data_IF_574031627127
#
_entry.id   IF_574031627127
#
_cell.length_a   1.000
_cell.length_b   1.000
_cell.length_c   1.000
_cell.angle_alpha   90.00
_cell.angle_beta   90.00
_cell.angle_gamma   90.00
#
_symmetry.space_group_name_H-M   'P 1'
#
loop_
_entity.id
_entity.type
_entity.pdbx_description
1 polymer ?
#
# COMPACT_ATOMS: atom_id res chain seq x y z
N UNK A 1 -6.28 7.59 -0.19
CA UNK A 1 -5.49 8.07 0.71
C UNK A 1 -4.22 9.08 0.30
N UNK A 2 -3.63 9.44 1.32
CA UNK A 2 -2.74 10.62 0.82
C UNK A 2 -1.66 11.37 2.18
N UNK A 3 -0.39 10.99 1.49
CA UNK A 3 1.01 11.30 2.14
C UNK A 3 1.82 12.47 1.95
N UNK A 4 2.54 12.63 2.40
CA UNK A 4 3.55 13.66 2.15
C UNK A 4 4.76 13.01 2.74
N UNK A 5 5.94 13.53 1.36
CA UNK A 5 7.05 12.40 1.66
C UNK A 5 8.34 13.18 1.60
N UNK A 6 9.46 13.30 2.46
CA UNK A 6 10.44 14.26 1.76
C UNK A 6 11.20 13.99 1.03
N UNK A 7 11.48 12.51 0.62
CA UNK A 7 12.41 12.03 -0.42
C UNK A 7 11.79 10.98 -0.88
N UNK A 8 12.73 10.41 -1.54
CA UNK A 8 11.76 8.82 -2.84
C UNK A 8 12.81 7.82 -1.59
N UNK A 9 11.96 6.83 -1.87
CA UNK A 9 12.04 5.92 -0.85
C UNK A 9 11.47 4.24 -0.67
N UNK A 10 12.37 3.38 -0.41
CA UNK A 10 11.54 2.32 -0.60
C UNK A 10 10.91 2.13 0.21
N UNK A 11 9.57 1.35 0.70
CA UNK A 11 8.41 1.05 1.76
C UNK A 11 7.72 -0.28 1.22
N UNK A 12 7.12 -0.33 2.47
CA UNK A 12 5.83 -1.28 2.03
C UNK A 12 4.58 -1.25 2.62
N UNK A 13 3.61 -0.87 1.83
CA UNK A 13 2.06 -1.32 2.54
C UNK A 13 1.50 -2.26 2.99
N UNK A 14 0.87 -1.91 4.25
CA UNK A 14 -0.14 -2.78 5.33
C UNK A 14 -0.96 -2.87 4.91
N UNK A 15 -1.76 -4.42 4.73
CA UNK A 15 -3.02 -4.80 4.23
C UNK A 15 -3.68 -5.35 5.56
N UNK A 16 -2.95 -5.11 6.91
CA UNK A 16 -3.92 -5.24 7.90
C UNK A 16 -4.94 -4.88 8.02
N UNK A 17 -5.85 -5.99 8.64
CA UNK A 17 -7.45 -4.89 8.65
C UNK A 17 -8.25 -5.07 7.43
N UNK A 18 -7.67 -4.90 5.78
CA UNK A 18 -7.78 -5.26 4.53
C UNK A 18 -8.43 -6.32 4.22
N UNK A 19 -9.31 -6.52 3.24
CA UNK A 19 -9.81 -7.67 2.43
C UNK A 19 -8.63 -8.37 1.77
N UNK A 20 -9.59 -7.78 0.35
CA UNK A 20 -8.63 -8.41 -0.81
C UNK A 20 -9.45 -7.83 -1.95
N UNK A 21 -8.47 -7.30 -2.71
CA UNK A 21 -7.85 -6.03 -3.42
C UNK A 21 -6.71 -5.72 -4.56
N UNK A 22 -7.16 -4.53 -4.78
CA UNK A 22 -5.61 -4.26 -5.55
C UNK A 22 -5.27 -2.65 -5.04
N UNK A 23 -3.86 -2.18 -5.27
CA UNK A 23 -3.56 -1.24 -4.33
C UNK A 23 -3.13 -0.46 -5.92
N UNK A 24 -2.71 1.03 -5.52
CA UNK A 24 -2.10 2.03 -6.49
C UNK A 24 -1.49 3.44 -6.13
N UNK A 25 -0.24 3.14 -6.46
CA UNK A 25 0.19 4.85 -5.86
C UNK A 25 0.49 5.40 -7.07
N UNK A 26 0.02 6.79 -7.02
CA UNK A 26 -0.10 8.06 -8.31
C UNK A 26 -0.38 7.43 -9.46
N UNK A 27 -1.45 6.53 -9.75
CA UNK A 27 -2.00 5.99 -11.07
C UNK A 27 -1.55 4.35 -10.98
N UNK A 28 0.04 4.19 -10.39
CA UNK A 28 0.76 3.07 -10.53
C UNK A 28 0.07 2.35 -10.12
N UNK A 29 -0.20 0.72 -10.53
CA UNK A 29 -0.87 -0.54 -9.94
C UNK A 29 0.89 -1.33 -9.39
N UNK A 30 -0.03 -1.23 -8.09
CA UNK A 30 1.35 -1.96 -7.04
C UNK A 30 0.92 -3.35 -7.13
N UNK A 31 0.00 -4.03 -7.37
CA UNK A 31 -0.44 -5.63 -7.41
C UNK A 31 -1.57 -5.44 -6.42
N UNK A 32 -2.43 -6.74 -6.28
CA UNK A 32 -3.35 -7.76 -5.56
C UNK A 32 -2.58 -7.67 -4.31
N UNK A 33 -3.80 -7.55 -2.91
CA UNK A 33 -3.56 -7.82 -1.33
C UNK A 33 -4.56 -8.87 -1.78
N UNK A 34 -4.41 -10.00 -0.73
CA UNK A 34 -5.41 -10.51 0.03
C UNK A 34 -5.01 -11.34 1.30
N UNK A 35 -5.79 -10.86 2.53
CA UNK A 35 -5.65 -11.26 3.93
C UNK A 35 -5.38 -13.15 4.34
N UNK A 36 -5.49 -13.67 3.15
CA UNK A 36 -5.33 -15.07 3.31
C UNK A 36 -3.35 -15.37 3.35
N UNK A 37 -2.95 -14.15 3.10
CA UNK A 37 -1.42 -14.73 3.01
C UNK A 37 -0.94 -15.47 1.85
N UNK A 38 0.27 -15.94 1.89
CA UNK A 38 1.31 -15.55 3.23
C UNK A 38 1.75 -14.09 2.94
N UNK A 39 1.76 -13.12 2.31
CA UNK A 39 1.67 -12.03 1.47
C UNK A 39 0.88 -10.77 2.07
N UNK A 40 2.13 -10.28 3.14
CA UNK A 40 0.96 -9.43 4.27
C UNK A 40 1.26 -7.79 3.63
N UNK A 41 1.92 -7.61 3.28
CA UNK A 41 2.35 -5.75 2.57
C UNK A 41 2.97 -6.16 1.07
N UNK A 42 2.70 -5.08 0.48
CA UNK A 42 3.24 -4.77 -0.48
C UNK A 42 4.36 -4.27 -0.74
N UNK A 43 5.42 -4.14 -1.53
CA UNK A 43 6.43 -3.37 -1.68
C UNK A 43 5.98 -2.21 -2.53
N UNK A 44 6.69 -1.47 -2.34
CA UNK A 44 6.27 0.01 -3.19
C UNK A 44 8.04 0.45 -3.70
N UNK A 45 8.62 0.85 -4.78
CA UNK A 45 9.71 1.12 -5.13
C UNK A 45 9.64 2.29 -4.80
N UNK A 46 11.00 2.88 -4.46
CA UNK A 46 11.05 4.01 -4.00
C UNK A 46 11.02 5.39 -5.60
N UNK A 47 11.40 5.27 -6.33
CA UNK A 47 10.87 5.88 -7.90
C UNK A 47 9.52 6.32 -8.09
N UNK A 48 8.52 5.24 -7.30
CA UNK A 48 7.48 5.58 -7.61
C UNK A 48 6.76 6.81 -6.45
N UNK A 49 7.17 6.94 -5.19
CA UNK A 49 7.25 7.64 -4.27
C UNK A 49 7.72 8.97 -5.13
N UNK A 50 7.00 9.98 -4.84
CA UNK A 50 6.91 11.49 -4.82
C UNK A 50 7.60 12.41 -4.13
N UNK A 51 8.22 13.43 -4.07
CA UNK A 51 8.60 14.07 -3.13
C UNK A 51 7.47 15.31 -2.93
N UNK A 52 6.37 15.56 -2.03
CA UNK A 52 5.71 16.14 -1.55
C UNK A 52 4.35 15.29 -1.75
N UNK A 53 3.09 15.60 -2.43
CA UNK A 53 2.04 14.89 -2.22
C UNK A 53 2.19 13.51 -2.78
N UNK A 54 1.56 12.43 -2.17
CA UNK A 54 1.13 11.48 -3.02
C UNK A 54 -0.09 10.84 -2.56
N UNK A 55 -0.59 10.17 -3.75
CA UNK A 55 -1.78 9.14 -3.34
C UNK A 55 -2.34 8.00 -3.80
N UNK A 56 -2.57 6.84 -2.21
CA UNK A 56 -2.58 5.56 -2.70
C UNK A 56 -4.58 5.71 -2.98
N UNK A 57 -4.36 4.34 -3.51
CA UNK A 57 -6.10 4.28 -4.31
C UNK A 57 -5.73 2.22 -3.66
N UNK A 58 -6.88 2.27 -3.10
CA UNK A 58 -7.13 0.85 -2.63
C UNK A 58 -8.61 0.40 -3.35
N UNK A 59 -9.04 -0.34 -4.43
CA UNK A 59 -10.03 -0.98 -4.90
C UNK A 59 -10.05 -2.53 -3.74
N UNK A 60 -11.09 -2.49 -3.02
CA UNK A 60 -11.38 -3.59 -2.31
C UNK A 60 -13.10 -4.71 -2.38
N UNK A 61 -13.05 -5.50 -2.36
CA UNK A 61 -14.29 -6.28 -2.76
C UNK A 61 -14.69 -6.94 -1.69
N UNK A 62 -13.92 -7.55 -0.46
CA UNK A 62 -14.83 -8.15 0.91
C UNK A 62 -15.86 -7.42 1.78
N UNK A 63 -15.53 -5.55 1.60
CA UNK A 63 -16.68 -4.68 2.66
C UNK A 63 -15.67 -4.15 3.34
N UNK A 64 -14.19 -4.41 3.84
CA UNK A 64 -13.51 -4.12 4.81
C UNK A 64 -12.30 -3.22 4.72
N UNK A 65 -12.99 -2.27 5.24
CA UNK A 65 -12.46 -0.88 4.76
C UNK A 65 -12.55 -0.07 6.31
N UNK A 66 -10.93 -0.37 6.94
CA UNK A 66 -10.96 0.31 8.31
C UNK A 66 -10.50 1.63 8.12
N UNK A 67 -10.36 2.45 7.09
CA UNK A 67 -10.11 3.97 7.00
C UNK A 67 -8.92 4.64 7.17
N UNK A 68 -7.97 3.61 6.91
CA UNK A 68 -6.48 4.01 7.59
C UNK A 68 -5.65 3.09 6.59
N UNK A 69 -4.39 3.32 5.99
CA UNK A 69 -3.63 2.55 5.58
C UNK A 69 -2.31 2.72 6.50
N UNK A 70 -1.40 1.64 6.20
CA UNK A 70 -0.21 1.99 7.09
C UNK A 70 1.28 1.68 6.04
N UNK A 71 2.36 2.47 6.11
CA UNK A 71 3.77 2.45 5.83
C UNK A 71 4.40 1.97 6.41
N UNK A 72 5.45 1.47 6.42
CA UNK A 72 6.48 0.60 7.05
C UNK A 72 7.72 0.27 5.94
N UNK A 73 8.91 0.26 6.88
CA UNK A 73 10.13 0.37 6.57
C UNK A 73 10.40 -1.54 6.70
N UNK A 74 9.98 -2.25 7.02
CA UNK A 74 9.92 -3.66 6.83
C UNK A 74 9.11 -4.38 5.88
N UNK A 75 9.42 -5.31 5.10
CA UNK A 75 9.03 -6.24 4.66
C UNK A 75 7.96 -7.56 5.56
N UNK A 76 6.83 -7.49 5.42
CA UNK A 76 6.23 -8.89 6.65
C UNK A 76 6.02 -10.10 4.85
N UNK A 77 6.66 -10.96 4.72
CA UNK A 77 6.38 -12.28 3.63
C UNK A 77 5.66 -13.48 4.58
N UNK A 78 5.32 -13.01 5.40
CA UNK A 78 4.55 -14.19 6.23
C UNK A 78 5.94 -14.90 7.19
#
# INVERSE_FOLDING_TARGET
FTFEAEEQCDTWLDFAGWGKGCAFLNGFNLGRYWEIGPQKRLYIPGPLVKKGKNEIILFETDGKAPGEITLTDEPDIG
#
